data_IF_545076299937
#
_entry.id   IF_545076299937
#
_cell.length_a   1.000
_cell.length_b   1.000
_cell.length_c   1.000
_cell.angle_alpha   90.00
_cell.angle_beta   90.00
_cell.angle_gamma   90.00
#
_symmetry.space_group_name_H-M   'P 1'
#
loop_
_entity.id
_entity.type
_entity.pdbx_description
1 polymer ?
#
# COMPACT_ATOMS: atom_id res chain seq x y z
N UNK A 1 -50.67 20.30 -24.45
CA UNK A 1 -50.03 20.94 -23.43
C UNK A 1 -49.50 19.23 -22.82
N UNK A 2 -47.82 18.92 -23.13
CA UNK A 2 -47.81 18.05 -23.15
C UNK A 2 -46.78 17.95 -21.44
N UNK A 3 -47.18 17.18 -20.93
CA UNK A 3 -46.98 16.68 -19.56
C UNK A 3 -45.42 17.07 -19.09
N UNK A 4 -44.97 17.97 -18.49
CA UNK A 4 -43.20 17.85 -18.15
C UNK A 4 -43.41 17.03 -16.73
N UNK A 5 -43.14 15.72 -17.24
CA UNK A 5 -42.30 15.35 -16.00
C UNK A 5 -41.13 15.71 -15.45
N UNK A 6 -41.72 16.52 -14.36
CA UNK A 6 -40.65 17.23 -13.29
C UNK A 6 -39.80 15.87 -12.70
N UNK A 7 -38.65 15.99 -13.20
CA UNK A 7 -38.04 14.70 -13.38
C UNK A 7 -37.16 14.94 -11.65
N UNK A 8 -38.01 14.29 -11.24
CA UNK A 8 -37.65 14.94 -9.39
C UNK A 8 -36.66 13.78 -9.13
N UNK A 9 -35.33 14.40 -8.94
CA UNK A 9 -34.29 13.58 -9.09
C UNK A 9 -33.79 12.98 -8.01
N UNK A 10 -33.92 11.71 -8.04
CA UNK A 10 -33.72 10.96 -6.42
C UNK A 10 -32.69 11.21 -5.75
N UNK A 11 -33.02 11.44 -4.98
CA UNK A 11 -31.62 11.73 -3.68
C UNK A 11 -30.45 10.70 -3.70
N UNK A 12 -31.12 9.31 -4.23
CA UNK A 12 -29.69 8.44 -3.65
C UNK A 12 -28.90 8.46 -5.12
N UNK A 13 -29.72 8.99 -6.09
CA UNK A 13 -28.42 8.49 -7.36
C UNK A 13 -28.11 10.21 -7.59
N UNK A 14 -28.39 11.26 -6.46
CA UNK A 14 -27.32 12.13 -6.64
C UNK A 14 -25.95 11.96 -5.62
N UNK A 15 -26.27 11.05 -4.63
CA UNK A 15 -25.31 10.49 -3.71
C UNK A 15 -24.37 9.79 -4.16
N UNK A 16 -24.96 8.94 -5.14
CA UNK A 16 -23.92 7.61 -5.95
C UNK A 16 -23.43 8.65 -6.82
N UNK A 17 -23.67 9.47 -7.29
CA UNK A 17 -23.31 10.53 -8.58
C UNK A 17 -21.65 11.24 -7.57
N UNK A 18 -22.54 12.07 -6.63
CA UNK A 18 -21.11 12.55 -6.03
C UNK A 18 -19.69 11.53 -5.38
N UNK A 19 -20.54 10.46 -4.89
CA UNK A 19 -19.16 9.91 -4.33
C UNK A 19 -17.84 9.20 -5.63
N UNK A 20 -19.00 9.06 -6.90
CA UNK A 20 -18.10 8.28 -8.17
C UNK A 20 -17.03 9.39 -8.51
N UNK A 21 -18.02 10.93 -8.43
CA UNK A 21 -17.00 12.00 -8.85
C UNK A 21 -15.69 12.14 -7.27
N UNK A 22 -16.41 12.27 -6.47
CA UNK A 22 -14.86 12.16 -5.12
C UNK A 22 -14.08 11.05 -5.60
N UNK A 23 -14.69 9.63 -6.20
CA UNK A 23 -14.01 8.54 -5.91
C UNK A 23 -13.27 9.17 -7.28
N UNK A 24 -13.32 9.42 -8.47
CA UNK A 24 -12.67 10.18 -9.76
C UNK A 24 -11.64 10.66 -9.33
N UNK A 25 -11.60 12.32 -8.66
CA UNK A 25 -10.70 13.00 -8.37
C UNK A 25 -9.52 12.23 -7.22
N UNK A 26 -10.06 11.74 -6.71
CA UNK A 26 -8.87 10.69 -5.58
C UNK A 26 -8.28 10.00 -6.39
N UNK A 27 -8.29 9.06 -7.63
CA UNK A 27 -7.80 8.43 -8.17
C UNK A 27 -7.14 9.20 -9.18
N UNK A 28 -7.62 10.06 -9.46
CA UNK A 28 -6.52 11.27 -10.12
C UNK A 28 -5.35 11.43 -9.71
N UNK A 29 -5.75 12.18 -8.66
CA UNK A 29 -4.59 12.65 -7.62
C UNK A 29 -3.40 11.67 -7.17
N UNK A 30 -4.26 10.33 -7.18
CA UNK A 30 -3.34 9.11 -6.69
C UNK A 30 -2.27 8.62 -8.24
N UNK A 31 -2.68 9.04 -9.26
CA UNK A 31 -2.09 9.05 -10.17
C UNK A 31 -0.59 9.83 -10.39
N UNK A 32 -0.95 11.50 -10.32
CA UNK A 32 -0.36 12.01 -10.41
C UNK A 32 0.77 11.82 -9.45
N UNK A 33 0.67 11.56 -8.01
CA UNK A 33 1.57 11.66 -6.99
C UNK A 33 2.60 9.78 -7.49
N UNK A 34 2.09 9.16 -8.11
CA UNK A 34 2.71 7.82 -7.96
C UNK A 34 3.61 8.08 -9.96
N UNK A 35 2.87 9.26 -10.30
CA UNK A 35 3.61 9.55 -11.65
C UNK A 35 4.63 9.29 -12.37
N UNK A 36 5.54 10.53 -11.20
CA UNK A 36 7.28 10.23 -11.00
C UNK A 36 7.95 9.11 -10.87
N UNK A 37 7.43 8.46 -9.98
CA UNK A 37 8.11 6.81 -8.90
C UNK A 37 8.08 5.83 -10.63
N UNK A 38 6.91 5.72 -11.18
CA UNK A 38 5.96 4.92 -12.50
C UNK A 38 7.19 5.57 -13.55
N UNK A 39 7.26 6.58 -13.87
CA UNK A 39 8.09 6.96 -14.95
C UNK A 39 9.50 7.17 -15.17
N UNK A 40 9.77 6.59 -13.93
CA UNK A 40 11.01 6.41 -13.28
C UNK A 40 11.86 4.97 -13.42
N UNK A 41 10.79 4.19 -12.61
CA UNK A 41 10.80 2.57 -12.59
C UNK A 41 10.56 2.42 -14.29
N UNK A 42 9.76 2.78 -15.28
CA UNK A 42 10.30 2.05 -16.44
C UNK A 42 10.93 2.32 -17.69
N UNK A 43 11.59 4.12 -16.93
CA UNK A 43 13.05 4.12 -17.52
C UNK A 43 14.06 3.38 -17.18
N UNK A 44 14.09 2.80 -16.17
CA UNK A 44 15.25 1.91 -15.68
C UNK A 44 15.08 0.67 -16.39
N UNK A 45 13.80 0.01 -16.35
CA UNK A 45 13.33 -1.21 -16.45
C UNK A 45 14.11 -0.94 -18.34
N UNK A 46 13.29 -0.64 -19.08
CA UNK A 46 13.92 0.23 -20.05
C UNK A 46 15.08 -0.06 -20.52
N UNK A 47 16.40 0.66 -19.62
CA UNK A 47 17.43 0.68 -19.90
C UNK A 47 17.77 -0.95 -19.41
N UNK A 48 17.67 -1.49 -18.64
CA UNK A 48 18.01 -2.94 -17.61
C UNK A 48 17.77 -3.63 -18.72
N UNK A 49 17.03 -3.93 -19.75
CA UNK A 49 16.39 -5.30 -20.93
C UNK A 49 16.77 -4.93 -22.44
N UNK A 50 17.38 -3.22 -22.31
CA UNK A 50 17.82 -3.27 -23.63
C UNK A 50 18.74 -3.75 -24.66
N UNK A 51 19.37 -4.96 -24.25
CA UNK A 51 20.32 -5.84 -24.54
C UNK A 51 19.83 -7.24 -25.23
N UNK A 52 18.53 -7.26 -24.27
CA UNK A 52 17.85 -8.66 -23.78
C UNK A 52 17.31 -9.24 -25.46
N UNK A 53 16.81 -10.48 -25.99
CA UNK A 53 16.10 -10.83 -26.89
C UNK A 53 14.56 -10.25 -26.51
N UNK A 54 13.93 -10.26 -27.72
CA UNK A 54 12.82 -9.15 -27.67
C UNK A 54 11.76 -10.39 -26.90
N UNK A 55 11.46 -11.36 -26.75
CA UNK A 55 10.49 -11.91 -25.87
C UNK A 55 11.08 -11.89 -25.00
N UNK A 56 12.05 -11.96 -24.38
CA UNK A 56 12.77 -11.77 -22.65
C UNK A 56 12.37 -10.20 -22.27
N UNK A 57 12.40 -9.39 -23.53
CA UNK A 57 12.27 -7.84 -22.80
C UNK A 57 10.37 -7.70 -22.89
N UNK A 58 9.57 -8.23 -23.65
CA UNK A 58 8.64 -8.26 -23.66
C UNK A 58 7.91 -8.42 -22.09
N UNK A 59 8.48 -9.95 -21.67
CA UNK A 59 7.41 -10.26 -20.36
C UNK A 59 8.52 -9.13 -18.95
N UNK A 60 9.58 -8.79 -18.81
CA UNK A 60 9.95 -7.81 -18.00
C UNK A 60 9.53 -6.65 -18.10
N UNK A 61 9.21 -6.02 -19.17
CA UNK A 61 8.26 -4.80 -19.29
C UNK A 61 6.84 -4.88 -18.76
N UNK A 62 6.14 -5.58 -19.15
CA UNK A 62 4.79 -6.25 -18.65
C UNK A 62 5.02 -6.75 -16.98
N UNK A 63 5.72 -6.99 -16.52
CA UNK A 63 5.94 -7.32 -14.91
C UNK A 63 6.16 -6.00 -14.60
N UNK A 64 6.44 -4.91 -15.28
CA UNK A 64 6.95 -3.81 -14.28
C UNK A 64 5.73 -2.78 -14.43
N UNK A 65 4.82 -2.70 -15.84
CA UNK A 65 3.32 -2.30 -15.83
C UNK A 65 2.51 -2.88 -15.08
N UNK A 66 2.51 -4.45 -14.82
CA UNK A 66 1.79 -5.16 -13.60
C UNK A 66 2.03 -4.33 -12.21
N UNK A 67 3.43 -4.74 -11.59
CA UNK A 67 3.79 -3.80 -10.53
C UNK A 67 2.83 -2.46 -10.53
N UNK A 68 2.96 -1.38 -11.51
CA UNK A 68 2.71 -0.11 -11.51
C UNK A 68 1.13 0.01 -11.25
N UNK A 69 0.39 -1.14 -12.03
CA UNK A 69 -0.92 -0.94 -11.94
C UNK A 69 -1.27 -1.76 -10.78
N UNK A 70 -0.60 -2.64 -9.55
CA UNK A 70 -0.86 -3.12 -8.62
C UNK A 70 -0.80 -2.19 -7.33
N UNK A 71 -0.34 -0.87 -7.44
CA UNK A 71 -0.35 0.39 -7.00
C UNK A 71 -1.44 1.36 -7.33
N UNK A 72 -1.84 1.44 -8.67
CA UNK A 72 -3.02 2.54 -8.42
C UNK A 72 -4.17 2.00 -7.68
N UNK A 73 -5.06 2.93 -7.83
CA UNK A 73 -6.49 2.68 -7.19
C UNK A 73 -7.45 2.63 -8.52
N UNK A 74 -8.04 1.23 -8.54
CA UNK A 74 -9.02 0.70 -9.44
C UNK A 74 -10.24 0.89 -9.00
N UNK A 75 -11.21 2.07 -9.52
CA UNK A 75 -12.33 2.71 -9.16
C UNK A 75 -13.19 1.20 -9.04
N UNK A 76 -13.07 0.23 -9.76
CA UNK A 76 -14.03 -0.59 -9.92
C UNK A 76 -13.88 -1.63 -8.32
N UNK A 77 -12.62 -2.37 -8.32
CA UNK A 77 -12.20 -2.70 -7.39
C UNK A 77 -12.13 -1.90 -5.79
N UNK A 78 -12.12 -0.76 -6.20
CA UNK A 78 -12.44 0.36 -4.75
C UNK A 78 -13.40 1.27 -4.51
N UNK A 79 -14.56 1.03 -5.25
CA UNK A 79 -15.45 1.05 -5.43
C UNK A 79 -16.29 2.09 -3.66
N UNK A 80 -15.65 0.79 -3.10
CA UNK A 80 -16.10 0.55 -1.45
C UNK A 80 -14.98 1.91 -0.39
N UNK A 81 -13.91 2.55 -1.49
CA UNK A 81 -13.31 2.91 -0.76
C UNK A 81 -13.32 4.30 0.14
N UNK A 82 -13.20 4.26 1.50
CA UNK A 82 -13.45 4.91 2.56
C UNK A 82 -12.68 6.54 2.16
N UNK A 83 -12.96 7.21 1.27
CA UNK A 83 -12.03 8.40 1.33
C UNK A 83 -11.56 9.29 2.33
N UNK A 84 -12.38 9.97 3.26
CA UNK A 84 -11.33 10.18 4.34
C UNK A 84 -10.46 9.57 5.32
N UNK A 85 -9.90 8.03 5.17
CA UNK A 85 -9.68 7.29 5.77
C UNK A 85 -8.35 7.45 4.82
N UNK A 86 -8.76 7.28 3.38
CA UNK A 86 -7.19 7.45 2.61
C UNK A 86 -6.43 8.95 2.48
N UNK A 87 -7.20 10.00 2.29
CA UNK A 87 -6.56 11.36 2.92
C UNK A 87 -6.11 11.03 3.25
N UNK A 88 -6.83 11.12 5.30
CA UNK A 88 -6.40 11.29 6.19
C UNK A 88 -4.77 10.49 6.04
N UNK A 89 -4.37 9.27 5.80
CA UNK A 89 -3.61 8.68 5.48
C UNK A 89 -2.35 9.03 4.79
N UNK A 90 -2.70 9.51 3.27
CA UNK A 90 -1.81 10.17 2.35
C UNK A 90 -1.39 10.88 3.06
N UNK A 91 -2.39 12.28 3.45
CA UNK A 91 -1.64 13.52 3.94
C UNK A 91 -1.13 12.88 5.59
N UNK A 92 -0.60 12.36 6.27
CA UNK A 92 0.19 12.03 7.24
C UNK A 92 -0.81 12.55 8.87
N UNK A 93 -1.78 12.56 8.48
CA UNK A 93 -2.70 13.48 9.68
C UNK A 93 -2.56 12.66 11.32
N UNK A 94 -2.47 13.32 11.94
CA UNK A 94 -2.12 12.48 13.30
C UNK A 94 -3.37 11.42 13.32
N UNK A 95 -3.18 10.03 14.09
CA UNK A 95 -4.22 9.33 14.10
C UNK A 95 -3.87 8.33 15.89
N UNK A 96 -4.36 8.38 16.79
CA UNK A 96 -4.36 7.58 17.87
C UNK A 96 -4.30 6.20 17.81
N UNK A 97 -3.67 5.00 18.14
CA UNK A 97 -3.88 3.79 17.50
C UNK A 97 -4.32 3.15 18.69
N UNK A 98 -5.55 2.44 18.91
CA UNK A 98 -6.62 1.73 19.84
C UNK A 98 -6.18 0.55 20.07
N UNK A 99 -5.13 0.21 20.79
CA UNK A 99 -4.50 -0.92 20.94
C UNK A 99 -5.53 -2.39 21.36
N UNK A 100 -6.77 -2.04 21.80
CA UNK A 100 -7.98 -3.14 22.35
C UNK A 100 -8.35 -3.44 20.65
N UNK A 101 -8.98 -2.54 19.75
CA UNK A 101 -9.42 -3.37 18.44
C UNK A 101 -8.19 -3.29 17.38
N UNK A 102 -6.83 -3.17 17.83
CA UNK A 102 -6.06 -2.69 16.60
C UNK A 102 -6.29 -1.85 15.46
N UNK A 103 -6.61 -1.14 15.82
CA UNK A 103 -7.28 0.40 14.85
C UNK A 103 -7.01 1.86 14.71
N UNK A 104 -6.41 2.20 13.76
CA UNK A 104 -6.16 3.49 13.95
C UNK A 104 -7.74 4.80 13.88
N UNK A 105 -7.91 5.14 14.97
CA UNK A 105 -8.74 6.67 15.25
C UNK A 105 -8.38 7.75 14.35
N UNK A 106 -9.20 8.19 13.69
CA UNK A 106 -8.84 9.43 13.65
C UNK A 106 -10.39 10.09 13.75
N UNK A 107 -10.05 10.92 14.38
CA UNK A 107 -10.99 12.35 15.37
C UNK A 107 -11.14 13.36 14.44
N UNK A 108 -12.52 13.37 13.90
CA UNK A 108 -13.10 14.44 13.00
C UNK A 108 -13.83 15.41 13.50
N UNK A 109 -13.81 16.78 13.46
CA UNK A 109 -14.70 18.01 14.31
C UNK A 109 -15.98 17.67 13.24
N UNK A 110 -17.01 18.06 13.96
CA UNK A 110 -18.45 17.26 13.98
C UNK A 110 -19.10 16.02 13.58
N UNK A 111 -17.86 15.26 13.36
CA UNK A 111 -18.11 13.75 12.91
C UNK A 111 -18.25 12.75 13.86
N UNK A 112 -18.59 11.38 14.11
CA UNK A 112 -18.19 10.41 14.47
C UNK A 112 -16.37 9.95 14.01
N UNK A 113 -15.64 9.51 14.80
CA UNK A 113 -14.22 9.20 14.62
C UNK A 113 -14.59 7.89 13.73
N UNK A 114 -13.16 7.95 12.92
CA UNK A 114 -13.26 7.09 11.81
C UNK A 114 -12.49 6.28 12.30
N UNK A 115 -12.81 4.44 12.74
CA UNK A 115 -11.82 3.53 12.65
C UNK A 115 -11.13 2.80 11.06
N UNK A 116 -9.80 2.95 11.53
CA UNK A 116 -9.12 2.98 10.22
C UNK A 116 -8.29 1.47 10.52
N UNK A 117 -8.55 0.64 10.12
CA UNK A 117 -8.06 -1.16 10.02
C UNK A 117 -6.34 -0.89 9.26
N UNK A 118 -5.62 -1.10 9.79
CA UNK A 118 -4.26 -1.54 9.25
C UNK A 118 -4.24 -2.46 8.03
N UNK A 119 -3.52 -2.92 7.44
CA UNK A 119 -3.81 -3.15 5.65
C UNK A 119 -5.17 -3.67 4.82
N UNK A 120 -5.94 -2.66 5.25
CA UNK A 120 -7.12 -2.84 4.29
C UNK A 120 -6.31 -1.49 3.51
N UNK A 121 -7.49 -1.17 2.22
CA UNK A 121 -7.18 -0.99 0.98
C UNK A 121 -7.26 0.79 1.43
N UNK A 122 -7.94 1.51 2.13
CA UNK A 122 -7.56 2.96 2.56
C UNK A 122 -6.14 3.21 3.31
N UNK A 123 -5.76 2.09 3.90
CA UNK A 123 -4.03 2.05 4.28
C UNK A 123 -3.41 1.99 3.54
N UNK A 124 -3.17 0.50 3.10
CA UNK A 124 -2.49 0.78 2.07
C UNK A 124 -2.04 1.61 0.98
N UNK A 125 -3.47 2.39 0.06
CA UNK A 125 -3.36 2.75 -1.17
C UNK A 125 -3.09 4.22 -0.54
N UNK A 126 -3.22 5.14 1.11
CA UNK A 126 -2.73 5.76 1.52
C UNK A 126 -1.54 5.69 1.39
N UNK A 127 -0.96 4.81 2.22
CA UNK A 127 0.70 5.05 2.57
C UNK A 127 1.53 4.70 1.31
N UNK A 128 0.90 4.27 0.21
CA UNK A 128 1.11 4.46 -1.42
C UNK A 128 1.57 5.54 -1.54
N UNK A 129 0.12 6.58 -1.92
CA UNK A 129 0.46 7.57 -1.94
C UNK A 129 1.57 9.07 -1.26
N UNK A 130 1.38 8.65 0.50
CA UNK A 130 2.23 9.10 1.11
C UNK A 130 3.64 9.21 0.49
N UNK A 131 3.90 7.72 0.28
CA UNK A 131 5.71 7.51 0.08
C UNK A 131 5.86 7.81 -1.15
N UNK A 132 4.78 8.10 -2.38
CA UNK A 132 5.21 8.34 -3.17
C UNK A 132 5.44 10.12 -3.32
N UNK A 133 4.02 10.52 -2.81
CA UNK A 133 4.75 12.15 -2.20
C UNK A 133 6.10 12.69 -1.59
N UNK A 134 6.23 11.57 -0.76
CA UNK A 134 7.89 12.15 -0.21
C UNK A 134 8.92 11.25 -1.11
N UNK A 135 8.70 11.17 -2.51
CA UNK A 135 9.49 10.93 -3.46
C UNK A 135 10.45 9.70 -3.19
N UNK A 136 9.49 8.75 -2.78
CA UNK A 136 10.34 7.43 -2.96
C UNK A 136 10.45 6.86 -4.02
N UNK A 137 11.20 5.74 -4.13
CA UNK A 137 11.66 4.89 -5.63
C UNK A 137 10.11 3.77 -5.68
N UNK A 138 9.80 3.57 -6.77
CA UNK A 138 8.27 2.54 -6.80
C UNK A 138 8.85 1.48 -5.94
N UNK A 139 10.22 0.97 -5.82
CA UNK A 139 10.38 -0.42 -5.56
C UNK A 139 10.51 -0.38 -4.06
N UNK A 140 10.59 0.93 -3.47
CA UNK A 140 10.44 1.39 -2.09
C UNK A 140 9.01 1.61 -1.48
N UNK A 141 8.18 1.65 -2.46
CA UNK A 141 6.92 1.98 -2.29
C UNK A 141 6.07 0.43 -1.97
N UNK A 142 6.34 -0.37 -3.21
CA UNK A 142 6.13 -1.55 -3.40
C UNK A 142 6.56 -2.36 -2.03
N UNK A 143 7.48 -2.23 -1.76
CA UNK A 143 7.62 -2.84 -0.48
C UNK A 143 7.14 -2.54 0.66
N UNK A 144 7.01 -0.81 0.93
CA UNK A 144 5.84 -0.48 2.25
C UNK A 144 4.74 -1.08 2.19
N UNK A 145 3.94 -0.86 0.67
CA UNK A 145 2.75 -1.51 0.15
C UNK A 145 2.65 -3.27 1.22
N UNK A 146 3.66 -3.81 0.59
CA UNK A 146 4.03 -4.91 1.20
C UNK A 146 3.27 -5.65 2.79
N UNK A 147 4.71 -4.77 3.06
CA UNK A 147 4.74 -4.47 5.05
C UNK A 147 3.31 -4.16 5.47
N UNK A 148 2.84 -3.36 4.73
CA UNK A 148 1.70 -2.58 5.33
C UNK A 148 0.52 -3.78 5.15
N UNK A 149 0.38 -4.47 3.80
CA UNK A 149 -0.47 -5.49 4.09
C UNK A 149 -0.70 -6.56 4.91
N UNK A 150 0.66 -6.29 5.26
CA UNK A 150 1.15 -7.87 5.81
C UNK A 150 0.61 -7.47 7.72
N UNK A 151 0.50 -6.28 8.09
CA UNK A 151 0.46 -5.60 9.31
C UNK A 151 -1.91 -6.31 9.41
N UNK A 152 -2.15 -6.42 8.19
CA UNK A 152 -3.40 -7.42 8.53
C UNK A 152 -3.31 -8.73 8.77
N UNK A 153 -2.26 -9.36 8.94
CA UNK A 153 -1.71 -11.05 9.03
C UNK A 153 -0.35 -10.82 9.86
N UNK A 154 0.41 -10.60 10.76
CA UNK A 154 0.16 -11.35 11.80
C UNK A 154 0.11 -10.84 13.76
N UNK A 155 -0.83 -11.08 14.18
CA UNK A 155 -0.71 -10.93 15.77
C UNK A 155 -1.36 -12.33 16.33
N UNK A 156 -1.71 -13.84 15.60
CA UNK A 156 -1.61 -14.79 16.08
C UNK A 156 0.26 -15.30 16.29
N UNK A 157 0.88 -15.63 17.40
CA UNK A 157 1.91 -16.29 17.19
C UNK A 157 3.38 -15.35 17.22
N UNK A 158 3.58 -14.17 17.78
CA UNK A 158 4.33 -13.33 18.46
C UNK A 158 5.07 -13.87 19.75
N UNK A 159 5.04 -15.47 20.28
CA UNK A 159 5.34 -16.45 21.32
C UNK A 159 6.43 -14.89 21.18
N UNK A 160 7.05 -14.25 21.97
CA UNK A 160 8.37 -13.65 23.03
C UNK A 160 9.16 -15.08 22.75
N UNK A 161 10.60 -15.27 21.98
CA UNK A 161 10.78 -16.22 22.41
C UNK A 161 11.63 -16.17 24.10
N UNK A 162 11.08 -16.99 24.95
CA UNK A 162 11.77 -16.85 26.12
C UNK A 162 12.68 -17.54 26.41
N UNK A 163 13.41 -18.03 25.41
CA UNK A 163 14.88 -18.56 25.70
C UNK A 163 15.67 -17.81 24.42
N UNK A 164 16.78 -16.88 25.11
CA UNK A 164 17.69 -16.76 24.00
C UNK A 164 18.47 -18.48 23.44
N UNK A 165 18.62 -17.79 22.33
CA UNK A 165 19.03 -19.43 21.71
C UNK A 165 21.20 -19.14 22.16
N UNK A 166 20.89 -20.69 22.94
CA UNK A 166 22.37 -20.72 23.53
C UNK A 166 23.12 -20.77 22.52
N UNK A 167 23.87 -20.28 21.22
CA UNK A 167 25.09 -20.14 20.92
C UNK A 167 26.28 -21.14 20.93
N UNK A 168 26.23 -22.61 21.34
CA UNK A 168 27.25 -23.28 21.87
C UNK A 168 27.93 -22.84 20.61
N UNK A 169 28.92 -22.21 20.69
CA UNK A 169 30.09 -22.37 19.84
C UNK A 169 30.84 -23.14 19.85
N UNK A 170 31.18 -24.08 19.34
CA UNK A 170 31.49 -24.92 18.24
C UNK A 170 33.26 -24.94 18.79
N UNK A 171 33.55 -25.57 19.75
CA UNK A 171 34.83 -25.82 19.96
C UNK A 171 35.96 -26.04 18.96
N UNK A 172 36.90 -25.30 18.22
CA UNK A 172 37.73 -25.19 17.62
C UNK A 172 38.93 -25.52 18.20
N UNK A 173 38.81 -26.79 19.09
CA UNK A 173 39.96 -27.56 19.68
C UNK A 173 41.01 -28.25 18.66
N UNK A 174 41.52 -27.52 18.19
CA UNK A 174 42.70 -28.22 17.51
C UNK A 174 43.39 -29.51 17.68
N UNK A 175 43.80 -30.15 17.08
CA UNK A 175 43.88 -31.46 17.40
C UNK A 175 45.92 -31.82 17.66
N UNK A 176 46.33 -31.23 18.25
CA UNK A 176 47.52 -31.12 18.59
C UNK A 176 48.09 -32.93 18.67
N UNK A 177 48.45 -33.57 17.71
CA UNK A 177 49.27 -34.43 18.07
C UNK A 177 50.58 -34.27 18.18
N UNK A 178 51.50 -34.63 18.93
CA UNK A 178 52.90 -35.42 19.06
C UNK A 178 52.79 -36.04 20.71
N UNK A 179 52.81 -37.43 20.53
CA UNK A 179 54.36 -38.06 20.26
C UNK A 179 55.29 -37.87 21.59
N UNK A 180 55.61 -39.06 22.32
CA UNK A 180 56.15 -39.72 22.70
C UNK A 180 57.44 -39.45 23.96
N UNK A 181 57.30 -40.23 25.34
CA UNK A 181 58.02 -40.31 26.71
C UNK A 181 57.44 -41.29 27.51
#
# INVERSE_FOLDING_TARGET
MPDVHDTTTDPRTLVDRDRRRALAAVVEQHRTLLAPAAEEHRRRVAQRVSVLAPGHRALYLDEAERLIAALMIDPQRHAALELDAYRAIRDGIPMAFEAATARYMLRRPDRPPLAIHPGMAEHRLGTIARSAARGLALEQIHVVALTTAQMAAPHEATHTPTELPVVRRGGTGSSIRRAQG
#
